data_IF_287353137777
#
_entry.id   IF_287353137777
#
_cell.length_a   1.000
_cell.length_b   1.000
_cell.length_c   1.000
_cell.angle_alpha   90.00
_cell.angle_beta   90.00
_cell.angle_gamma   90.00
#
_symmetry.space_group_name_H-M   'P 1'
#
loop_
_entity.id
_entity.type
_entity.pdbx_description
1 polymer ?
#
# COMPACT_ATOMS: atom_id res chain seq x y z
N UNK A 1 -15.59 -24.33 25.29
CA UNK A 1 -16.20 -24.56 24.32
C UNK A 1 -17.01 -23.70 23.59
N UNK A 2 -16.36 -22.84 22.67
CA UNK A 2 -16.73 -22.07 21.20
C UNK A 2 -17.68 -22.40 20.73
N UNK A 3 -19.14 -21.90 21.42
CA UNK A 3 -20.20 -22.26 20.01
C UNK A 3 -19.99 -21.47 18.66
N UNK A 4 -19.66 -21.92 17.66
CA UNK A 4 -19.32 -21.79 16.61
C UNK A 4 -21.02 -21.51 16.16
N UNK A 5 -21.36 -20.24 15.64
CA UNK A 5 -22.81 -20.01 14.51
C UNK A 5 -22.70 -20.11 13.59
N UNK A 6 -22.85 -21.11 12.54
CA UNK A 6 -22.65 -21.69 11.29
C UNK A 6 -23.03 -20.20 10.32
N UNK A 7 -23.22 -19.28 10.80
CA UNK A 7 -24.15 -18.37 9.83
C UNK A 7 -23.03 -17.16 9.57
N UNK A 8 -21.88 -16.92 10.43
CA UNK A 8 -21.04 -15.88 10.27
C UNK A 8 -19.40 -16.88 9.80
N UNK A 9 -18.78 -16.12 8.54
CA UNK A 9 -17.47 -16.81 8.19
C UNK A 9 -16.41 -16.53 9.32
N UNK A 10 -15.76 -17.89 9.43
CA UNK A 10 -14.94 -18.15 10.31
C UNK A 10 -13.91 -16.52 10.34
N UNK A 11 -13.44 -16.00 9.34
CA UNK A 11 -12.51 -14.73 9.25
C UNK A 11 -13.24 -13.62 10.19
N UNK A 12 -14.71 -13.41 10.38
CA UNK A 12 -14.92 -12.37 11.39
C UNK A 12 -14.63 -12.55 12.90
N UNK A 13 -14.35 -14.13 13.11
CA UNK A 13 -14.61 -14.51 14.73
C UNK A 13 -12.90 -14.22 14.86
N UNK A 14 -12.09 -13.61 14.40
CA UNK A 14 -10.52 -13.29 14.51
C UNK A 14 -10.75 -12.11 15.32
N UNK A 15 -11.57 -11.26 15.68
CA UNK A 15 -11.22 -9.93 16.57
C UNK A 15 -10.69 -9.36 15.37
N UNK A 16 -9.99 -7.76 16.42
CA UNK A 16 -9.13 -6.60 15.43
C UNK A 16 -8.03 -7.32 15.21
N UNK A 17 -7.45 -6.97 14.45
CA UNK A 17 -6.04 -7.08 14.19
C UNK A 17 -4.90 -6.62 14.75
N UNK A 18 -4.09 -7.52 15.49
CA UNK A 18 -2.93 -7.23 16.95
C UNK A 18 -1.74 -5.87 16.28
N UNK A 19 -2.20 -4.72 17.06
CA UNK A 19 -1.82 -3.53 16.88
C UNK A 19 -0.43 -3.66 16.04
N UNK A 20 0.71 -4.35 16.33
CA UNK A 20 1.81 -4.52 15.18
C UNK A 20 1.18 -4.57 13.86
N UNK A 21 0.57 -5.81 13.60
CA UNK A 21 -0.08 -5.47 12.11
C UNK A 21 -1.17 -4.71 11.77
N UNK A 22 -1.75 -4.16 12.77
CA UNK A 22 -2.68 -3.12 12.44
C UNK A 22 -1.73 -1.55 11.55
N UNK A 23 -0.99 -1.73 12.35
CA UNK A 23 0.21 -0.28 11.62
C UNK A 23 0.65 -0.68 10.73
N UNK A 24 1.19 -2.16 10.51
CA UNK A 24 1.59 -2.70 9.18
C UNK A 24 1.04 -2.52 7.80
N UNK A 25 -0.52 -2.68 8.18
CA UNK A 25 -1.37 -2.55 7.21
C UNK A 25 -1.38 -1.00 6.60
N UNK A 26 -1.53 -0.59 8.03
CA UNK A 26 -2.17 1.44 7.95
C UNK A 26 -0.72 1.70 6.94
N UNK A 27 0.23 1.39 6.93
CA UNK A 27 1.66 1.93 6.36
C UNK A 27 1.63 1.08 4.90
N UNK A 28 0.86 0.11 4.53
CA UNK A 28 0.64 -0.52 3.11
C UNK A 28 -0.32 0.43 2.45
N UNK A 29 -1.02 0.99 3.08
CA UNK A 29 -1.90 1.60 2.42
C UNK A 29 -1.88 3.17 2.39
N UNK A 30 -0.32 4.01 2.87
CA UNK A 30 -0.29 5.17 2.51
C UNK A 30 0.50 5.23 1.06
N UNK A 31 -0.11 6.28 0.24
CA UNK A 31 0.50 6.17 -1.03
C UNK A 31 1.73 6.36 -1.28
N UNK A 32 1.82 5.85 -2.22
CA UNK A 32 3.87 5.71 -2.83
C UNK A 32 3.41 6.59 -4.77
N UNK A 33 4.29 6.76 -4.81
CA UNK A 33 4.82 7.36 -6.55
C UNK A 33 4.43 6.37 -7.03
N UNK A 34 5.19 5.42 -7.63
CA UNK A 34 4.77 4.52 -8.44
C UNK A 34 5.20 4.85 -9.57
N UNK A 35 6.31 5.91 -9.90
CA UNK A 35 7.04 6.18 -10.93
C UNK A 35 8.09 4.94 -11.41
N UNK A 36 8.14 5.18 -12.55
CA UNK A 36 9.65 4.14 -12.79
C UNK A 36 10.96 5.03 -12.17
N UNK A 37 11.32 3.82 -11.58
CA UNK A 37 13.03 4.48 -11.05
C UNK A 37 13.92 4.68 -12.29
N UNK A 38 14.92 5.78 -12.64
CA UNK A 38 15.94 6.24 -13.40
C UNK A 38 16.45 4.60 -13.92
N UNK A 39 16.59 4.29 -14.83
CA UNK A 39 17.45 2.99 -15.39
C UNK A 39 16.94 1.48 -14.68
N UNK A 40 16.06 1.24 -14.27
CA UNK A 40 15.25 0.41 -14.01
C UNK A 40 13.61 0.29 -13.88
N UNK A 41 13.00 -0.87 -14.55
CA UNK A 41 11.52 -1.24 -14.35
C UNK A 41 11.07 -1.19 -13.23
N UNK A 42 11.30 -0.79 -11.90
CA UNK A 42 10.87 -1.09 -11.09
C UNK A 42 10.25 0.50 -10.09
N UNK A 43 8.89 -0.04 -10.06
CA UNK A 43 8.19 1.22 -9.60
C UNK A 43 8.73 2.18 -8.23
N UNK A 44 9.02 3.46 -8.20
CA UNK A 44 9.22 4.07 -7.33
C UNK A 44 8.29 4.03 -5.92
N UNK A 45 9.41 3.43 -4.58
CA UNK A 45 8.67 3.26 -3.29
C UNK A 45 8.05 4.14 -2.46
N UNK A 46 8.87 5.67 -2.98
CA UNK A 46 8.76 6.71 -1.63
C UNK A 46 7.36 7.28 -1.83
N UNK A 47 6.97 7.33 -0.37
CA UNK A 47 5.85 7.70 -0.12
C UNK A 47 5.19 9.37 -0.55
N UNK A 48 4.04 9.20 -0.54
CA UNK A 48 3.39 10.84 -1.04
C UNK A 48 2.12 10.92 -0.36
N UNK A 49 1.64 12.17 -0.40
CA UNK A 49 0.62 12.83 0.00
C UNK A 49 -0.57 12.22 -0.40
N UNK A 50 -0.57 12.17 -1.59
CA UNK A 50 -1.76 11.68 -2.53
C UNK A 50 -1.49 10.49 -3.43
N UNK A 51 -2.44 9.67 -4.17
CA UNK A 51 -2.38 8.97 -4.86
C UNK A 51 -2.40 9.68 -6.19
N UNK A 52 -1.17 9.43 -6.88
CA UNK A 52 -0.88 10.24 -8.37
C UNK A 52 0.11 10.99 -8.14
N UNK A 53 0.37 11.60 -6.92
CA UNK A 53 1.77 12.59 -6.67
C UNK A 53 3.06 11.71 -7.30
N UNK A 54 3.79 13.09 -7.70
CA UNK A 54 5.45 12.42 -8.15
C UNK A 54 5.81 12.57 -6.01
N UNK A 55 6.80 11.96 -6.55
CA UNK A 55 7.77 11.97 -4.87
C UNK A 55 8.92 13.29 -5.39
N UNK A 56 9.59 13.45 -4.08
CA UNK A 56 10.87 14.77 -4.84
C UNK A 56 11.62 14.46 -6.03
N UNK A 57 12.15 13.07 -6.23
CA UNK A 57 12.79 12.70 -7.11
C UNK A 57 12.22 12.67 -8.50
N UNK A 58 11.08 12.83 -8.25
CA UNK A 58 10.10 12.78 -9.94
C UNK A 58 9.38 14.01 -10.10
N UNK A 59 9.68 14.94 -9.43
CA UNK A 59 9.02 16.00 -9.33
C UNK A 59 9.16 16.81 -10.62
N UNK A 60 8.14 17.48 -11.34
CA UNK A 60 8.23 17.82 -13.23
C UNK A 60 8.73 16.52 -14.12
N UNK A 61 8.75 15.38 -13.27
CA UNK A 61 8.73 14.50 -14.91
C UNK A 61 7.39 13.58 -14.91
N UNK A 62 7.45 13.41 -16.23
CA UNK A 62 5.46 13.25 -16.77
C UNK A 62 5.66 11.55 -16.15
N UNK A 63 4.37 11.38 -15.74
CA UNK A 63 4.44 9.72 -15.74
C UNK A 63 4.75 8.98 -16.21
N UNK A 64 4.78 8.99 -17.92
CA UNK A 64 4.97 8.44 -18.41
C UNK A 64 6.57 8.24 -19.01
N UNK A 65 7.60 8.86 -18.51
CA UNK A 65 8.63 8.54 -18.37
C UNK A 65 9.00 7.66 -17.43
N UNK A 66 9.80 6.61 -18.20
CA UNK A 66 10.42 5.31 -18.09
C UNK A 66 9.82 4.02 -18.18
N UNK A 67 9.02 3.48 -19.25
CA UNK A 67 8.37 2.96 -20.11
C UNK A 67 9.20 3.13 -21.38
N UNK A 68 10.93 2.51 -21.04
CA UNK A 68 11.50 2.35 -22.51
C UNK A 68 11.93 1.08 -22.24
#
# INVERSE_FOLDING_TARGET
MTDHDPGIPDHEHLGPLPAAWAKRVRNAFRPRCGRPRNGTDQPCRTRVLAHGEACPWHEGIPAAWGTR
#
